data_IF_304349660078
#
_entry.id   IF_304349660078
#
_cell.length_a   1.000
_cell.length_b   1.000
_cell.length_c   1.000
_cell.angle_alpha   90.00
_cell.angle_beta   90.00
_cell.angle_gamma   90.00
#
_symmetry.space_group_name_H-M   'P 1'
#
loop_
_entity.id
_entity.type
_entity.pdbx_description
1 polymer ?
#
# COMPACT_ATOMS: atom_id res chain seq x y z
N UNK A 1 125.48 -39.57 56.25
CA UNK A 1 125.75 -41.15 55.33
C UNK A 1 124.90 -42.10 56.56
N UNK A 2 123.85 -41.26 57.36
CA UNK A 2 123.30 -42.42 58.06
C UNK A 2 121.24 -41.98 58.21
N UNK A 3 121.35 -41.68 57.09
CA UNK A 3 119.62 -41.39 56.77
C UNK A 3 118.73 -42.96 57.00
N UNK A 4 119.79 -44.06 57.11
CA UNK A 4 120.09 -45.36 56.29
C UNK A 4 119.99 -45.82 58.56
N UNK A 5 120.31 -45.48 59.27
CA UNK A 5 120.25 -45.87 60.52
C UNK A 5 119.02 -45.62 61.38
N UNK A 6 118.40 -44.51 60.70
CA UNK A 6 116.98 -44.53 61.50
C UNK A 6 115.71 -45.46 60.65
N UNK A 7 115.98 -46.34 59.80
CA UNK A 7 115.25 -47.13 58.91
C UNK A 7 115.53 -48.80 59.40
N UNK A 8 117.15 -48.94 60.12
CA UNK A 8 117.32 -49.76 60.80
C UNK A 8 116.73 -50.49 62.17
N UNK A 9 116.77 -48.96 62.76
CA UNK A 9 116.12 -49.12 64.37
C UNK A 9 114.89 -49.14 64.05
N UNK A 10 113.82 -48.74 62.80
CA UNK A 10 112.09 -49.18 63.15
C UNK A 10 112.26 -50.40 62.75
N UNK A 11 113.20 -51.37 62.00
CA UNK A 11 112.83 -52.56 61.73
C UNK A 11 113.15 -54.25 62.08
N UNK A 12 113.91 -53.41 64.11
CA UNK A 12 114.05 -54.79 64.82
C UNK A 12 113.70 -54.86 66.11
N UNK A 13 112.66 -53.42 66.40
CA UNK A 13 111.78 -53.86 67.89
C UNK A 13 110.64 -54.66 66.86
N UNK A 14 110.52 -55.64 66.01
CA UNK A 14 109.42 -56.22 65.81
C UNK A 14 109.77 -57.13 66.29
N UNK A 15 110.56 -58.17 66.91
CA UNK A 15 111.14 -58.99 67.83
C UNK A 15 110.79 -59.44 69.21
N UNK A 16 110.26 -58.83 70.16
CA UNK A 16 109.98 -59.85 71.51
C UNK A 16 108.93 -60.03 71.56
N UNK A 17 107.99 -60.84 71.00
CA UNK A 17 106.41 -62.02 71.84
C UNK A 17 107.27 -62.13 73.38
N UNK A 18 106.23 -62.56 74.12
CA UNK A 18 104.94 -63.27 73.94
C UNK A 18 104.32 -63.36 75.75
N UNK A 19 102.89 -63.06 75.45
CA UNK A 19 102.11 -63.47 76.12
C UNK A 19 100.87 -63.18 77.25
N UNK A 20 100.29 -62.84 76.82
CA UNK A 20 98.72 -63.46 77.26
C UNK A 20 97.17 -63.76 77.16
N UNK A 21 97.02 -64.42 76.66
CA UNK A 21 95.36 -65.49 76.68
C UNK A 21 94.48 -64.43 76.27
N UNK A 22 93.48 -64.92 75.04
CA UNK A 22 92.32 -65.54 74.86
C UNK A 22 91.37 -64.74 75.96
N UNK A 23 90.69 -63.81 75.50
CA UNK A 23 89.10 -63.55 76.00
C UNK A 23 88.50 -62.64 74.69
N UNK A 24 88.40 -63.28 73.26
CA UNK A 24 87.61 -62.70 72.63
C UNK A 24 86.04 -63.01 72.67
N UNK A 25 85.59 -62.14 71.58
CA UNK A 25 84.23 -62.54 71.06
C UNK A 25 82.98 -61.90 71.56
N UNK A 26 82.88 -62.39 73.20
CA UNK A 26 81.34 -62.20 73.51
C UNK A 26 80.79 -60.77 73.72
N UNK A 27 81.57 -59.54 74.03
CA UNK A 27 81.17 -58.60 74.56
C UNK A 27 81.01 -57.75 73.29
N UNK A 28 82.56 -57.71 72.33
CA UNK A 28 81.65 -56.82 71.08
C UNK A 28 80.99 -57.44 69.86
N UNK A 29 80.53 -58.92 69.75
CA UNK A 29 79.44 -59.00 69.24
C UNK A 29 78.08 -58.53 70.18
N UNK A 30 77.58 -58.27 71.01
CA UNK A 30 76.54 -57.97 71.83
C UNK A 30 76.61 -56.19 71.47
N UNK A 31 77.86 -55.43 71.61
CA UNK A 31 77.82 -54.25 71.72
C UNK A 31 77.06 -53.79 70.38
N UNK A 32 77.67 -54.67 68.74
CA UNK A 32 77.40 -54.42 67.45
C UNK A 32 76.15 -54.73 67.51
N UNK A 33 75.18 -55.63 68.00
CA UNK A 33 74.26 -56.39 67.88
C UNK A 33 73.26 -54.96 68.86
N UNK A 34 73.72 -54.48 69.88
CA UNK A 34 72.79 -53.39 70.65
C UNK A 34 73.21 -51.81 69.51
N UNK A 35 74.07 -51.59 68.69
CA UNK A 35 73.96 -50.29 67.54
C UNK A 35 73.29 -51.13 66.90
N UNK A 36 73.11 -52.82 66.02
CA UNK A 36 72.04 -52.50 64.84
C UNK A 36 70.80 -52.45 64.94
N UNK A 37 70.16 -52.78 66.72
CA UNK A 37 69.01 -52.85 67.08
C UNK A 37 68.37 -51.25 67.42
N UNK A 38 69.93 -50.07 67.39
CA UNK A 38 69.56 -48.59 67.67
C UNK A 38 69.54 -48.31 66.18
N UNK A 39 69.86 -48.82 65.49
CA UNK A 39 70.12 -48.26 63.73
C UNK A 39 68.71 -48.75 63.48
N UNK A 40 68.10 -50.30 63.56
CA UNK A 40 67.10 -50.11 62.87
C UNK A 40 66.13 -49.64 63.37
N UNK A 41 65.92 -49.78 64.74
CA UNK A 41 64.90 -49.04 65.74
C UNK A 41 64.67 -47.16 64.82
N UNK A 42 65.75 -46.82 65.07
CA UNK A 42 66.29 -45.30 64.33
C UNK A 42 65.38 -45.34 62.87
N UNK A 43 66.03 -46.48 61.75
CA UNK A 43 65.42 -47.06 60.43
C UNK A 43 63.77 -46.65 60.62
N UNK A 44 63.53 -47.40 61.07
CA UNK A 44 62.04 -47.17 61.82
C UNK A 44 61.66 -46.20 62.29
N UNK A 45 62.30 -45.88 62.91
CA UNK A 45 61.33 -44.09 63.42
C UNK A 45 61.03 -43.50 62.54
N UNK A 46 62.27 -43.41 61.37
CA UNK A 46 62.62 -42.24 60.25
C UNK A 46 61.39 -42.27 59.40
N UNK A 47 61.48 -43.96 58.92
CA UNK A 47 60.76 -43.80 57.84
C UNK A 47 58.92 -44.60 58.53
N UNK A 48 58.69 -44.72 59.53
CA UNK A 48 57.44 -44.32 60.30
C UNK A 48 57.14 -43.05 60.04
N UNK A 49 58.02 -41.91 60.35
CA UNK A 49 57.93 -40.21 60.25
C UNK A 49 57.80 -39.96 59.08
N UNK A 50 58.59 -40.52 57.87
CA UNK A 50 58.31 -40.29 56.44
C UNK A 50 57.15 -40.80 55.90
N UNK A 51 56.50 -42.23 56.26
CA UNK A 51 54.89 -42.20 55.94
C UNK A 51 53.92 -41.13 56.67
N UNK A 52 54.33 -40.63 57.83
CA UNK A 52 53.27 -39.93 58.09
C UNK A 52 53.45 -38.59 57.61
N UNK A 53 54.64 -37.74 57.13
CA UNK A 53 54.65 -36.77 56.46
C UNK A 53 53.81 -36.82 54.73
N UNK A 54 54.43 -38.49 54.18
CA UNK A 54 53.89 -38.26 52.87
C UNK A 54 52.16 -38.64 53.13
N UNK A 55 51.72 -39.47 54.02
CA UNK A 55 50.19 -39.30 54.25
C UNK A 55 49.67 -37.81 54.75
N UNK A 56 50.15 -37.15 55.26
CA UNK A 56 49.78 -35.66 55.91
C UNK A 56 49.74 -35.05 54.01
N UNK A 57 51.03 -34.94 54.01
CA UNK A 57 50.87 -34.41 51.90
C UNK A 57 50.46 -35.21 51.28
N UNK A 58 49.76 -36.18 50.92
CA UNK A 58 48.53 -36.72 50.28
C UNK A 58 47.44 -35.96 50.87
N UNK A 59 47.49 -36.04 51.91
CA UNK A 59 45.61 -35.83 52.23
C UNK A 59 45.55 -34.22 52.05
N UNK A 60 46.41 -33.17 52.49
CA UNK A 60 46.27 -31.70 52.05
C UNK A 60 46.16 -31.83 50.64
N UNK A 61 47.12 -32.14 49.71
CA UNK A 61 47.10 -32.56 48.32
C UNK A 61 45.67 -33.10 47.53
N UNK A 62 44.69 -34.15 48.34
CA UNK A 62 43.68 -34.38 48.16
C UNK A 62 42.59 -33.68 48.69
N UNK A 63 42.54 -32.83 49.69
CA UNK A 63 41.92 -31.42 50.12
C UNK A 63 41.78 -30.21 49.51
N UNK A 64 43.08 -30.41 48.90
CA UNK A 64 43.56 -29.06 47.95
C UNK A 64 42.58 -29.34 46.24
N UNK A 65 43.13 -30.38 45.79
CA UNK A 65 42.25 -31.34 44.77
C UNK A 65 40.70 -31.16 44.78
N UNK A 66 40.27 -31.27 45.80
CA UNK A 66 38.68 -31.41 46.23
C UNK A 66 37.83 -30.20 46.53
N UNK A 67 38.96 -29.27 46.93
CA UNK A 67 38.54 -27.94 46.76
C UNK A 67 38.77 -27.41 45.40
N UNK A 68 39.54 -27.31 44.85
CA UNK A 68 39.58 -26.56 44.06
C UNK A 68 38.37 -27.59 42.51
N UNK A 69 38.19 -28.80 42.76
CA UNK A 69 37.38 -29.45 41.81
C UNK A 69 35.30 -28.87 42.24
N UNK A 70 35.52 -28.78 44.02
CA UNK A 70 34.28 -27.90 43.95
C UNK A 70 34.30 -26.40 43.79
N UNK A 71 35.20 -25.55 43.35
CA UNK A 71 35.61 -24.40 43.09
C UNK A 71 34.93 -24.36 41.79
N UNK A 72 35.60 -25.33 40.82
CA UNK A 72 35.38 -25.50 39.45
C UNK A 72 33.94 -25.84 39.22
N UNK A 73 33.07 -26.97 39.56
CA UNK A 73 32.46 -27.14 39.62
C UNK A 73 31.14 -25.77 40.45
N UNK A 74 31.56 -25.22 40.71
CA UNK A 74 30.60 -24.24 41.32
C UNK A 74 31.12 -22.68 39.81
N UNK A 75 31.72 -22.83 40.00
CA UNK A 75 31.72 -21.51 38.43
C UNK A 75 31.33 -22.49 36.95
N UNK A 76 31.44 -23.37 36.92
CA UNK A 76 30.83 -24.25 36.08
C UNK A 76 29.17 -23.70 35.92
N UNK A 77 28.52 -23.96 37.18
CA UNK A 77 27.20 -24.07 37.19
C UNK A 77 26.53 -22.46 37.39
N UNK A 78 27.76 -21.42 38.12
CA UNK A 78 26.85 -20.49 37.92
C UNK A 78 27.31 -19.62 36.20
N UNK A 79 28.25 -20.12 35.60
CA UNK A 79 28.29 -20.10 34.24
C UNK A 79 26.85 -20.06 33.52
N UNK A 80 26.74 -21.77 33.45
CA UNK A 80 25.19 -21.98 32.78
C UNK A 80 24.22 -21.05 33.54
N UNK A 81 23.84 -20.48 34.91
CA UNK A 81 22.81 -19.91 34.67
C UNK A 81 23.22 -18.66 34.09
N UNK A 82 24.39 -17.97 34.15
CA UNK A 82 24.39 -16.76 33.76
C UNK A 82 23.74 -17.08 31.93
N UNK A 83 24.44 -17.83 31.46
CA UNK A 83 24.31 -18.08 30.09
C UNK A 83 22.78 -18.49 29.62
N UNK A 84 21.93 -19.33 30.73
CA UNK A 84 20.58 -19.50 30.50
C UNK A 84 19.95 -17.63 30.54
N UNK A 85 20.08 -16.82 31.47
CA UNK A 85 19.63 -15.64 31.49
C UNK A 85 19.76 -14.82 30.65
N UNK A 86 21.06 -15.08 29.74
CA UNK A 86 21.77 -14.28 28.56
C UNK A 86 20.81 -14.94 27.09
N UNK A 87 20.62 -15.97 27.25
CA UNK A 87 20.02 -16.49 25.75
C UNK A 87 18.17 -16.39 26.44
N UNK A 88 17.84 -16.38 28.04
CA UNK A 88 16.42 -15.85 27.82
C UNK A 88 16.16 -14.39 27.44
N UNK A 89 17.41 -13.75 27.58
CA UNK A 89 17.13 -12.19 27.15
C UNK A 89 17.19 -12.45 25.54
N UNK A 90 18.34 -12.96 25.19
CA UNK A 90 18.11 -12.72 23.98
C UNK A 90 16.97 -13.50 22.88
N UNK A 91 16.44 -14.16 24.00
CA UNK A 91 14.55 -14.05 22.99
C UNK A 91 13.37 -13.77 23.74
N UNK A 92 13.50 -13.34 24.97
CA UNK A 92 12.69 -12.52 25.76
C UNK A 92 12.83 -10.80 24.74
N UNK A 93 13.82 -10.32 24.66
CA UNK A 93 13.99 -9.11 24.63
C UNK A 93 13.47 -8.66 22.75
N UNK A 94 13.70 -9.34 21.78
CA UNK A 94 12.80 -9.21 20.25
C UNK A 94 10.99 -9.07 20.56
N UNK A 95 10.92 -10.20 21.41
CA UNK A 95 8.84 -10.79 21.43
C UNK A 95 8.69 -9.18 22.31
N UNK A 96 9.11 -8.85 23.33
CA UNK A 96 8.58 -7.06 23.96
C UNK A 96 9.49 -6.00 23.06
N UNK A 97 10.28 -6.17 22.30
CA UNK A 97 10.18 -4.85 21.42
C UNK A 97 9.36 -5.10 20.39
N UNK A 98 8.80 -6.37 19.81
CA UNK A 98 7.98 -6.45 18.42
C UNK A 98 6.78 -6.07 18.87
N UNK A 99 6.04 -6.27 20.17
CA UNK A 99 5.17 -6.46 20.95
C UNK A 99 4.38 -5.14 21.30
N UNK A 100 5.63 -4.42 21.68
CA UNK A 100 5.67 -3.28 22.69
C UNK A 100 5.78 -1.88 21.78
N UNK A 101 6.97 -2.12 20.89
CA UNK A 101 7.86 -1.19 20.46
C UNK A 101 7.00 -1.16 18.62
N UNK A 102 7.62 -2.38 17.83
CA UNK A 102 7.48 -2.41 16.55
C UNK A 102 5.64 -2.34 16.00
N UNK A 103 5.20 -3.51 16.91
CA UNK A 103 3.86 -3.82 16.43
C UNK A 103 2.62 -2.47 16.73
N UNK A 104 2.31 -1.97 17.87
CA UNK A 104 1.78 -0.60 18.05
C UNK A 104 2.25 0.19 17.19
N UNK A 105 3.63 1.07 16.82
CA UNK A 105 3.41 2.21 16.08
C UNK A 105 3.42 1.70 14.59
N UNK A 106 3.62 0.80 14.00
CA UNK A 106 3.02 0.18 12.50
C UNK A 106 1.52 0.40 12.60
N UNK A 107 0.66 -0.19 13.63
CA UNK A 107 -0.95 0.21 13.81
C UNK A 107 -0.50 2.07 13.96
N UNK A 108 -0.48 2.11 15.05
CA UNK A 108 -0.64 4.24 15.05
C UNK A 108 -0.66 4.73 13.76
N UNK A 109 0.87 3.89 12.83
CA UNK A 109 1.52 4.86 11.52
C UNK A 109 0.37 3.94 10.33
N UNK A 110 -0.08 3.32 10.18
CA UNK A 110 -1.38 2.35 9.49
C UNK A 110 -2.80 3.51 9.92
N UNK A 111 -3.32 4.00 11.07
CA UNK A 111 -4.14 4.80 11.40
C UNK A 111 -3.82 6.11 11.15
N UNK A 112 -2.70 6.86 11.26
CA UNK A 112 -2.42 7.92 10.83
C UNK A 112 -2.43 8.12 8.83
N UNK A 113 -2.32 7.05 8.47
CA UNK A 113 -2.24 7.26 6.93
C UNK A 113 -3.60 7.17 6.38
N UNK A 114 -4.13 6.52 6.73
CA UNK A 114 -5.89 6.31 6.31
C UNK A 114 -6.67 7.62 7.15
N UNK A 115 -6.56 8.11 7.86
CA UNK A 115 -6.88 9.13 8.78
C UNK A 115 -6.34 10.28 8.00
N UNK A 116 -5.15 10.79 7.11
CA UNK A 116 -4.57 11.93 7.11
C UNK A 116 -4.89 11.74 5.57
N UNK A 117 -5.04 10.70 5.10
CA UNK A 117 -5.51 10.35 3.75
C UNK A 117 -6.91 11.18 3.40
N UNK A 118 -7.93 10.48 4.49
CA UNK A 118 -9.30 10.58 4.71
C UNK A 118 -9.50 12.19 4.66
N UNK A 119 -8.40 13.37 5.42
CA UNK A 119 -8.57 14.31 5.60
C UNK A 119 -7.91 15.17 4.72
N UNK A 120 -7.24 14.86 4.12
CA UNK A 120 -6.48 15.55 2.64
C UNK A 120 -7.90 15.45 1.71
N UNK A 121 -8.29 14.25 1.46
CA UNK A 121 -9.22 14.01 0.20
C UNK A 121 -10.60 14.88 0.97
N UNK A 122 -10.66 15.25 1.79
CA UNK A 122 -12.07 15.92 2.30
C UNK A 122 -11.25 17.18 2.29
N UNK A 123 -10.83 17.81 2.53
CA UNK A 123 -9.72 19.41 2.60
C UNK A 123 -9.75 19.51 0.57
N UNK A 124 -9.34 18.36 -0.06
CA UNK A 124 -9.58 19.02 -1.52
C UNK A 124 -10.87 19.02 -2.30
N UNK A 125 -11.63 18.04 -1.62
CA UNK A 125 -13.47 17.93 -1.86
C UNK A 125 -13.92 19.52 -1.35
N UNK A 126 -13.57 20.30 -0.49
CA UNK A 126 -14.22 21.50 -0.12
C UNK A 126 -13.48 22.10 -0.55
N UNK A 127 -12.45 22.61 -0.97
CA UNK A 127 -11.60 23.42 -1.37
C UNK A 127 -11.94 23.20 -2.81
N UNK A 128 -12.33 23.01 -3.56
CA UNK A 128 -12.94 22.54 -5.22
C UNK A 128 -14.38 22.77 -4.58
N UNK A 129 -15.21 22.61 -3.92
CA UNK A 129 -16.64 23.00 -4.28
C UNK A 129 -16.34 24.41 -3.89
N UNK A 130 -15.21 25.09 -3.00
CA UNK A 130 -15.59 26.76 -2.72
C UNK A 130 -14.90 27.04 -4.40
N UNK A 131 -13.94 26.33 -4.76
CA UNK A 131 -13.56 26.70 -5.77
C UNK A 131 -15.08 27.41 -6.89
N UNK A 132 -15.21 26.12 -7.18
CA UNK A 132 -16.51 26.10 -8.22
C UNK A 132 -17.50 27.33 -7.48
N UNK A 133 -17.86 27.27 -6.38
CA UNK A 133 -18.94 27.95 -5.75
C UNK A 133 -18.56 29.51 -6.14
N UNK A 134 -17.41 29.94 -6.03
CA UNK A 134 -16.61 31.18 -6.08
C UNK A 134 -16.73 31.54 -7.75
N UNK A 135 -16.62 30.89 -8.43
CA UNK A 135 -16.30 31.36 -10.09
C UNK A 135 -18.10 31.15 -10.63
N UNK A 136 -18.74 30.39 -9.95
CA UNK A 136 -19.95 30.61 -10.15
C UNK A 136 -20.82 31.67 -10.01
N UNK A 137 -20.67 32.30 -8.61
CA UNK A 137 -20.88 33.49 -7.98
C UNK A 137 -20.13 35.08 -8.73
N UNK A 138 -18.88 34.81 -9.42
CA UNK A 138 -18.11 35.37 -10.54
C UNK A 138 -18.62 35.85 -11.45
N UNK A 139 -19.63 34.45 -12.18
CA UNK A 139 -20.06 34.66 -13.36
C UNK A 139 -21.38 35.84 -13.37
N UNK A 140 -21.45 36.32 -12.00
CA UNK A 140 -22.87 37.58 -12.18
C UNK A 140 -21.87 38.83 -12.29
N UNK A 141 -20.04 38.86 -12.00
CA UNK A 141 -19.60 40.02 -12.44
C UNK A 141 -19.91 40.50 -13.74
N UNK A 142 -19.56 42.17 -13.36
CA UNK A 142 -19.99 43.64 -14.83
C UNK A 142 -18.85 43.37 -15.11
N UNK A 143 -17.67 43.01 -14.63
CA UNK A 143 -16.32 42.85 -15.16
C UNK A 143 -16.13 41.77 -16.31
N UNK A 144 -16.16 41.84 -17.42
CA UNK A 144 -16.25 40.99 -18.49
C UNK A 144 -14.68 39.82 -18.30
N UNK A 145 -13.25 40.35 -18.16
CA UNK A 145 -11.86 39.30 -17.58
C UNK A 145 -12.69 38.71 -16.51
N UNK A 146 -13.28 39.03 -14.97
CA UNK A 146 -13.40 37.82 -14.21
C UNK A 146 -14.60 36.84 -14.94
N UNK A 147 -15.80 37.59 -15.43
CA UNK A 147 -16.53 36.77 -15.89
C UNK A 147 -15.99 35.71 -16.61
N UNK A 148 -15.36 35.95 -17.85
CA UNK A 148 -14.52 35.01 -18.62
C UNK A 148 -14.01 34.16 -17.53
N UNK A 149 -12.64 34.60 -17.19
CA UNK A 149 -12.15 33.71 -16.45
C UNK A 149 -12.63 32.58 -15.59
N UNK A 150 -14.05 33.09 -14.76
CA UNK A 150 -14.76 31.90 -14.17
C UNK A 150 -15.55 31.05 -15.25
N UNK A 151 -16.12 31.52 -16.44
CA UNK A 151 -16.16 30.70 -17.35
C UNK A 151 -15.56 29.51 -18.19
N UNK A 152 -14.52 29.88 -18.36
CA UNK A 152 -13.12 29.30 -18.82
C UNK A 152 -12.60 28.20 -17.76
N UNK A 153 -12.58 28.73 -16.15
CA UNK A 153 -12.53 27.99 -15.43
C UNK A 153 -13.26 26.44 -14.79
N UNK A 154 -14.81 26.97 -15.22
CA UNK A 154 -15.87 26.03 -15.26
C UNK A 154 -15.95 24.91 -16.48
N UNK A 155 -15.31 25.68 -17.12
CA UNK A 155 -15.60 24.93 -18.68
C UNK A 155 -13.86 23.62 -18.50
N UNK A 156 -12.88 23.86 -18.11
CA UNK A 156 -12.00 23.23 -17.46
C UNK A 156 -12.20 22.04 -16.76
N UNK A 157 -12.95 22.54 -15.76
CA UNK A 157 -13.28 21.80 -14.74
C UNK A 157 -14.81 21.01 -14.70
N UNK A 158 -14.83 21.24 -15.61
CA UNK A 158 -16.64 20.30 -16.25
C UNK A 158 -16.67 18.96 -15.78
N UNK A 159 -15.41 18.35 -15.84
CA UNK A 159 -15.41 16.68 -15.73
C UNK A 159 -15.53 16.47 -14.33
N UNK A 160 -14.93 17.57 -13.23
CA UNK A 160 -15.38 16.92 -12.05
C UNK A 160 -16.68 16.92 -11.52
N UNK A 161 -18.34 17.14 -12.49
CA UNK A 161 -19.20 17.01 -11.42
C UNK A 161 -19.42 17.98 -10.81
N UNK A 162 -20.88 18.73 -11.18
CA UNK A 162 -21.60 19.71 -10.42
C UNK A 162 -22.49 19.37 -9.21
N UNK A 163 -22.97 19.81 -7.91
CA UNK A 163 -23.73 19.31 -6.98
C UNK A 163 -25.29 20.03 -7.91
N UNK A 164 -26.29 19.54 -7.20
CA UNK A 164 -27.30 20.22 -7.24
C UNK A 164 -27.57 21.54 -7.40
N UNK A 165 -26.91 22.11 -6.00
CA UNK A 165 -27.20 23.26 -5.84
C UNK A 165 -26.53 24.21 -7.00
N UNK A 166 -25.54 24.16 -7.40
CA UNK A 166 -24.38 24.51 -8.15
C UNK A 166 -25.48 24.69 -9.56
N UNK A 167 -25.61 23.46 -10.27
CA UNK A 167 -26.36 23.50 -11.08
C UNK A 167 -27.44 24.43 -11.42
N UNK A 168 -28.33 24.73 -10.12
CA UNK A 168 -29.64 25.15 -10.07
C UNK A 168 -29.09 26.74 -10.18
N UNK A 169 -28.36 27.43 -9.43
CA UNK A 169 -27.62 28.66 -9.21
C UNK A 169 -27.18 29.01 -11.05
N UNK A 170 -26.47 27.93 -12.05
CA UNK A 170 -26.18 28.16 -13.23
C UNK A 170 -27.41 28.49 -13.92
N UNK A 171 -28.31 27.62 -13.91
CA UNK A 171 -29.51 27.88 -14.61
C UNK A 171 -29.95 29.19 -14.13
N UNK A 172 -29.92 29.28 -13.41
CA UNK A 172 -30.61 31.16 -12.89
C UNK A 172 -30.18 31.91 -13.38
N UNK A 173 -28.44 31.74 -13.55
CA UNK A 173 -27.55 32.85 -14.35
C UNK A 173 -28.07 32.72 -15.42
N UNK A 174 -28.17 31.55 -16.23
CA UNK A 174 -29.15 31.38 -17.86
C UNK A 174 -30.25 32.18 -17.99
N UNK A 175 -31.34 31.92 -17.31
CA UNK A 175 -32.59 32.45 -17.27
C UNK A 175 -32.61 33.70 -17.00
N UNK A 176 -31.24 34.63 -16.62
CA UNK A 176 -31.63 35.89 -16.08
C UNK A 176 -30.38 36.96 -17.19
N UNK A 177 -29.97 36.17 -18.38
CA UNK A 177 -28.98 36.85 -19.25
C UNK A 177 -29.28 36.68 -20.53
N UNK A 178 -28.92 37.70 -21.52
CA UNK A 178 -29.78 37.11 -22.98
C UNK A 178 -28.31 37.47 -23.88
N UNK A 179 -27.38 37.27 -23.31
CA UNK A 179 -26.09 37.62 -24.44
C UNK A 179 -25.91 35.53 -24.68
N UNK A 180 -26.51 34.85 -25.58
CA UNK A 180 -26.91 33.95 -26.51
C UNK A 180 -25.36 32.68 -26.16
N UNK A 181 -24.32 33.86 -26.57
CA UNK A 181 -22.75 33.01 -26.39
C UNK A 181 -22.13 32.96 -25.27
N UNK A 182 -22.66 33.76 -24.26
CA UNK A 182 -22.38 32.91 -22.95
C UNK A 182 -23.55 32.07 -22.14
N UNK A 183 -24.82 32.54 -22.71
CA UNK A 183 -25.55 30.57 -22.22
C UNK A 183 -25.15 30.15 -23.13
N UNK A 184 -24.70 29.54 -23.82
CA UNK A 184 -24.39 28.57 -24.66
C UNK A 184 -23.38 27.98 -24.26
N UNK A 185 -22.38 28.84 -23.93
CA UNK A 185 -21.23 27.93 -23.11
C UNK A 185 -21.50 27.90 -21.65
N UNK A 186 -22.01 28.33 -20.74
CA UNK A 186 -22.86 28.14 -19.85
C UNK A 186 -23.82 26.45 -19.58
N UNK A 187 -24.39 26.42 -20.80
CA UNK A 187 -25.07 25.50 -21.17
C UNK A 187 -24.08 23.80 -21.40
N UNK A 188 -23.10 24.05 -21.88
CA UNK A 188 -21.31 23.51 -22.15
C UNK A 188 -21.16 22.89 -21.11
N UNK A 189 -20.74 23.88 -19.95
CA UNK A 189 -20.42 23.36 -18.73
C UNK A 189 -21.34 22.29 -18.01
N UNK A 190 -22.83 22.40 -17.70
CA UNK A 190 -23.83 21.81 -17.32
C UNK A 190 -24.32 20.22 -17.71
N UNK A 191 -24.37 20.54 -19.45
CA UNK A 191 -25.17 19.66 -20.05
C UNK A 191 -24.71 18.09 -19.75
N UNK A 192 -23.90 17.65 -19.27
CA UNK A 192 -23.47 16.20 -18.66
C UNK A 192 -23.82 15.95 -17.39
N UNK A 193 -24.79 17.05 -16.97
CA UNK A 193 -24.79 16.85 -15.66
C UNK A 193 -25.84 15.67 -15.25
N UNK A 194 -25.96 15.04 -14.32
CA UNK A 194 -27.34 14.17 -14.35
C UNK A 194 -28.41 14.87 -12.89
N UNK A 195 -29.26 16.25 -13.62
CA UNK A 195 -29.81 16.81 -12.53
C UNK A 195 -31.28 17.27 -12.46
N UNK A 196 -31.94 16.75 -11.93
CA UNK A 196 -34.07 16.86 -12.14
C UNK A 196 -33.74 18.25 -12.68
N UNK A 197 -33.45 19.42 -11.95
CA UNK A 197 -33.66 20.64 -12.39
C UNK A 197 -33.26 21.31 -13.58
N UNK A 198 -32.35 20.83 -14.22
CA UNK A 198 -32.08 20.87 -15.41
C UNK A 198 -32.68 19.85 -16.62
N UNK A 199 -33.49 18.90 -16.22
CA UNK A 199 -34.30 18.25 -16.95
C UNK A 199 -35.58 18.91 -16.96
N UNK A 200 -35.69 19.81 -15.84
CA UNK A 200 -37.09 20.57 -15.74
C UNK A 200 -37.46 21.50 -16.73
N UNK A 201 -35.99 22.10 -16.44
CA UNK A 201 -35.55 23.27 -17.69
C UNK A 201 -35.65 23.07 -19.12
N UNK A 202 -34.70 22.15 -19.84
CA UNK A 202 -35.26 21.14 -21.41
C UNK A 202 -36.24 20.74 -21.60
N UNK A 203 -37.22 20.17 -20.51
CA UNK A 203 -38.53 20.11 -20.60
C UNK A 203 -38.99 20.90 -21.31
N UNK A 204 -39.43 22.23 -20.18
CA UNK A 204 -39.80 23.64 -20.61
C UNK A 204 -39.48 24.09 -22.10
N UNK A 205 -37.55 23.87 -22.03
CA UNK A 205 -37.11 24.13 -23.26
C UNK A 205 -37.34 24.01 -24.74
N UNK A 206 -37.88 22.22 -24.69
CA UNK A 206 -38.59 21.92 -26.05
C UNK A 206 -40.40 22.48 -25.82
N UNK A 207 -40.81 23.08 -24.86
CA UNK A 207 -41.97 22.77 -25.01
C UNK A 207 -42.23 24.41 -25.65
N UNK A 208 -41.77 25.30 -25.09
CA UNK A 208 -40.91 26.57 -25.34
C UNK A 208 -40.83 26.98 -26.83
N UNK A 209 -40.25 26.51 -27.18
CA UNK A 209 -38.95 26.82 -28.34
C UNK A 209 -39.46 26.43 -29.84
N UNK A 210 -39.22 27.38 -30.33
CA UNK A 210 -39.90 27.42 -32.12
C UNK A 210 -38.34 27.16 -32.72
N UNK A 211 -37.54 27.20 -32.50
CA UNK A 211 -36.46 27.42 -33.21
C UNK A 211 -35.43 26.56 -33.06
N UNK A 212 -34.47 25.74 -33.90
CA UNK A 212 -33.51 24.49 -34.09
C UNK A 212 -31.94 25.63 -33.89
N UNK A 213 -32.00 25.93 -32.65
CA UNK A 213 -30.60 26.76 -31.83
C UNK A 213 -29.59 26.06 -31.36
N UNK A 214 -28.85 26.59 -30.94
CA UNK A 214 -27.21 26.04 -29.81
C UNK A 214 -27.56 25.32 -28.86
N UNK A 215 -28.89 26.22 -28.36
CA UNK A 215 -29.06 25.52 -26.75
C UNK A 215 -30.35 24.25 -27.20
N UNK A 216 -30.98 24.10 -28.38
CA UNK A 216 -31.86 22.80 -28.52
C UNK A 216 -30.81 21.68 -28.87
N UNK A 217 -29.30 22.07 -29.37
CA UNK A 217 -27.98 21.46 -29.23
C UNK A 217 -27.83 20.56 -28.19
N UNK A 218 -27.75 21.18 -26.92
CA UNK A 218 -27.29 21.00 -25.23
C UNK A 218 -28.50 20.29 -25.01
N UNK A 219 -29.67 20.55 -25.27
CA UNK A 219 -30.82 20.03 -24.76
C UNK A 219 -31.13 18.93 -24.89
N UNK A 220 -31.18 18.49 -26.51
CA UNK A 220 -30.80 16.75 -27.33
C UNK A 220 -29.73 16.36 -26.44
N UNK A 221 -28.70 16.73 -26.40
CA UNK A 221 -27.79 16.28 -26.13
C UNK A 221 -27.45 15.71 -24.60
N UNK A 222 -28.27 16.64 -23.62
CA UNK A 222 -28.50 16.40 -22.40
C UNK A 222 -29.54 14.89 -22.62
N UNK A 223 -30.53 14.83 -23.09
CA UNK A 223 -31.44 13.66 -23.11
C UNK A 223 -31.40 12.70 -23.77
N UNK A 224 -30.18 12.40 -24.59
CA UNK A 224 -29.62 11.34 -24.86
C UNK A 224 -29.29 9.92 -23.88
N UNK A 225 -28.83 11.08 -22.84
CA UNK A 225 -28.11 10.06 -21.45
C UNK A 225 -29.42 9.83 -20.62
N UNK A 226 -30.91 10.20 -21.02
CA UNK A 226 -31.79 10.44 -20.19
C UNK A 226 -33.43 9.10 -20.91
N UNK A 227 -34.25 8.44 -20.48
CA UNK A 227 -34.98 8.07 -20.51
C UNK A 227 -36.06 8.24 -21.32
N UNK A 228 -35.89 8.12 -22.98
CA UNK A 228 -36.66 8.71 -23.88
C UNK A 228 -37.99 8.73 -23.98
N UNK A 229 -38.77 7.23 -23.04
CA UNK A 229 -40.26 7.37 -22.41
C UNK A 229 -40.44 8.96 -21.38
N UNK A 230 -39.86 9.35 -21.17
CA UNK A 230 -40.09 10.37 -20.54
C UNK A 230 -40.14 11.86 -20.95
N UNK A 231 -39.52 12.12 -22.03
CA UNK A 231 -39.63 13.18 -22.90
C UNK A 231 -39.90 13.32 -24.02
N UNK A 232 -40.27 11.88 -24.58
CA UNK A 232 -40.98 11.67 -26.28
C UNK A 232 -41.68 12.60 -26.63
N UNK A 233 -43.02 13.09 -26.16
CA UNK A 233 -44.33 13.72 -26.07
C UNK A 233 -43.63 15.42 -26.20
N UNK A 234 -43.22 15.84 -25.75
CA UNK A 234 -42.11 17.07 -25.70
C UNK A 234 -41.24 17.20 -26.97
N UNK A 235 -40.52 16.08 -27.31
CA UNK A 235 -40.23 16.08 -28.28
C UNK A 235 -40.96 16.56 -29.56
N UNK A 236 -42.03 14.70 -29.80
CA UNK A 236 -42.83 15.31 -30.96
C UNK A 236 -43.37 16.63 -31.50
N UNK A 237 -43.78 17.24 -30.04
CA UNK A 237 -44.62 18.75 -30.24
C UNK A 237 -43.07 19.73 -30.76
N UNK A 238 -41.94 19.28 -30.33
CA UNK A 238 -40.77 20.59 -30.97
C UNK A 238 -40.51 20.15 -32.54
N UNK A 239 -40.48 18.94 -32.84
CA UNK A 239 -40.48 18.33 -34.26
C UNK A 239 -41.70 19.22 -35.06
N UNK A 240 -43.28 18.93 -34.31
CA UNK A 240 -43.81 19.93 -35.22
C UNK A 240 -43.83 20.92 -35.27
N UNK A 241 -43.76 21.82 -34.41
CA UNK A 241 -43.00 23.14 -34.38
C UNK A 241 -42.05 23.40 -35.12
N UNK A 242 -40.93 22.36 -35.58
CA UNK A 242 -39.87 22.65 -36.56
C UNK A 242 -39.34 21.67 -37.51
N UNK A 243 -40.57 21.43 -38.41
CA UNK A 243 -40.78 20.48 -39.25
C UNK A 243 -39.37 20.64 -40.41
N UNK A 244 -38.08 21.17 -40.32
CA UNK A 244 -37.29 22.10 -41.10
C UNK A 244 -35.96 20.62 -40.68
N UNK A 245 -35.10 20.60 -41.53
CA UNK A 245 -34.08 19.25 -41.91
C UNK A 245 -33.27 19.56 -41.06
N UNK A 246 -32.99 21.36 -40.65
CA UNK A 246 -32.11 21.56 -39.70
C UNK A 246 -32.04 20.83 -38.05
N UNK A 247 -33.62 20.55 -37.69
CA UNK A 247 -34.25 20.29 -36.43
C UNK A 247 -33.73 18.43 -36.21
N UNK A 248 -34.10 17.83 -37.50
CA UNK A 248 -33.88 16.50 -37.58
C UNK A 248 -32.63 16.20 -37.81
N UNK A 249 -31.75 17.39 -38.23
CA UNK A 249 -30.11 16.68 -37.89
C UNK A 249 -29.58 16.77 -36.70
N UNK A 250 -29.68 17.75 -35.69
CA UNK A 250 -29.45 17.15 -34.74
C UNK A 250 -30.11 16.64 -34.18
N UNK A 251 -31.13 16.06 -33.80
CA UNK A 251 -31.67 14.90 -33.37
C UNK A 251 -31.32 13.80 -33.75
N UNK A 252 -30.98 13.46 -34.73
CA UNK A 252 -30.37 12.22 -35.19
C UNK A 252 -29.13 11.86 -35.25
N UNK A 253 -28.63 13.36 -34.59
CA UNK A 253 -26.95 12.76 -34.36
C UNK A 253 -26.59 12.92 -32.80
N UNK A 254 -27.99 12.69 -31.93
CA UNK A 254 -27.70 12.25 -30.23
C UNK A 254 -28.58 11.16 -30.02
N UNK A 255 -29.36 10.32 -30.86
CA UNK A 255 -30.44 9.47 -29.87
C UNK A 255 -29.32 8.08 -30.58
N UNK A 256 -29.93 6.90 -29.49
CA UNK A 256 -29.53 5.47 -29.46
C UNK A 256 -30.50 5.27 -30.86
N UNK A 257 -29.79 4.30 -31.31
CA UNK A 257 -31.18 3.73 -32.68
C UNK A 257 -32.15 3.21 -32.70
N UNK A 258 -32.39 2.65 -30.71
CA UNK A 258 -33.67 2.23 -30.59
C UNK A 258 -34.71 3.52 -31.07
N UNK A 259 -34.26 4.82 -30.70
CA UNK A 259 -35.08 5.90 -30.52
C UNK A 259 -35.01 5.94 -30.77
N UNK A 260 -34.37 6.26 -32.47
CA UNK A 260 -34.70 6.74 -33.87
C UNK A 260 -35.31 6.34 -34.32
N UNK A 261 -35.43 4.63 -34.77
CA UNK A 261 -36.49 4.38 -35.27
C UNK A 261 -37.68 3.85 -34.58
N UNK A 262 -38.22 4.29 -33.61
CA UNK A 262 -39.20 4.66 -32.82
C UNK A 262 -39.87 6.06 -33.40
N UNK A 263 -39.11 7.20 -33.41
CA UNK A 263 -39.24 8.55 -34.09
C UNK A 263 -39.48 8.23 -36.09
N UNK A 264 -38.62 7.28 -36.40
CA UNK A 264 -39.11 6.93 -38.17
C UNK A 264 -40.22 6.59 -37.75
N UNK A 265 -40.69 5.45 -37.13
CA UNK A 265 -42.03 4.87 -37.51
C UNK A 265 -43.34 6.18 -36.94
N UNK A 266 -42.76 7.17 -36.47
CA UNK A 266 -44.16 7.66 -35.71
C UNK A 266 -44.66 8.84 -36.73
N UNK A 267 -46.42 8.14 -37.35
CA UNK A 267 -46.68 8.51 -38.78
C UNK A 267 -47.24 10.54 -37.97
N UNK A 268 -47.18 10.47 -36.72
CA UNK A 268 -47.67 11.80 -36.67
C UNK A 268 -46.56 12.91 -36.64
N UNK A 269 -45.12 12.30 -36.71
CA UNK A 269 -44.13 13.34 -36.71
C UNK A 269 -43.92 13.07 -37.84
N UNK A 270 -43.38 12.12 -38.60
CA UNK A 270 -43.00 11.80 -40.41
C UNK A 270 -44.06 12.89 -41.27
N UNK A 271 -45.41 12.46 -41.37
CA UNK A 271 -46.95 13.15 -41.76
C UNK A 271 -46.84 15.13 -42.19
N UNK A 272 -46.21 15.19 -40.88
CA UNK A 272 -46.07 16.97 -40.56
C UNK A 272 -44.81 17.47 -41.01
N UNK A 273 -44.03 16.44 -41.85
CA UNK A 273 -42.25 16.53 -42.07
C UNK A 273 -43.17 17.93 -43.34
N UNK A 274 -41.92 18.85 -43.38
CA UNK A 274 -42.09 19.44 -44.52
C UNK A 274 -41.04 19.14 -45.51
N UNK A 275 -41.70 19.66 -47.23
CA UNK A 275 -40.94 19.20 -48.46
C UNK A 275 -39.35 19.41 -48.13
N UNK A 276 -38.78 20.51 -47.73
CA UNK A 276 -37.80 20.54 -47.77
C UNK A 276 -36.96 19.36 -46.76
N UNK A 277 -37.33 19.20 -45.54
CA UNK A 277 -37.10 18.44 -44.27
C UNK A 277 -36.99 16.87 -44.85
N UNK A 278 -38.45 16.40 -46.08
CA UNK A 278 -38.15 15.20 -46.29
C UNK A 278 -36.91 15.11 -47.57
N UNK A 279 -36.82 16.05 -48.73
CA UNK A 279 -36.21 16.32 -49.01
C UNK A 279 -34.32 16.02 -48.66
N UNK A 280 -33.83 17.02 -48.37
CA UNK A 280 -32.88 16.59 -46.76
C UNK A 280 -32.85 15.35 -46.39
N UNK A 281 -33.95 14.38 -45.46
CA UNK A 281 -33.91 13.37 -45.74
C UNK A 281 -33.48 12.39 -46.71
N UNK A 282 -34.27 12.70 -47.93
CA UNK A 282 -34.26 11.67 -49.06
C UNK A 282 -32.87 11.37 -49.77
N UNK A 283 -31.85 12.83 -49.57
CA UNK A 283 -30.59 12.40 -50.34
C UNK A 283 -30.78 12.26 -51.84
N UNK A 284 -29.48 11.46 -52.20
CA UNK A 284 -29.14 10.40 -53.40
C UNK A 284 -30.16 9.25 -53.33
N UNK A 285 -30.43 8.61 -52.18
CA UNK A 285 -30.97 7.42 -52.23
C UNK A 285 -31.64 7.12 -51.27
N UNK A 286 -32.83 7.97 -50.75
CA UNK A 286 -33.96 7.93 -50.07
C UNK A 286 -33.58 7.63 -49.06
N UNK A 287 -32.79 8.43 -48.16
CA UNK A 287 -32.36 8.62 -47.13
C UNK A 287 -31.20 7.17 -46.67
N UNK A 288 -30.55 6.47 -47.77
CA UNK A 288 -29.63 5.32 -47.06
C UNK A 288 -28.28 6.13 -46.71
N UNK A 289 -27.75 7.42 -46.97
CA UNK A 289 -26.54 8.13 -47.06
C UNK A 289 -26.48 8.43 -45.52
N UNK A 290 -27.99 8.53 -44.48
CA UNK A 290 -27.73 8.61 -43.25
C UNK A 290 -28.02 7.87 -42.42
N UNK A 291 -27.97 6.37 -43.08
CA UNK A 291 -28.04 5.20 -41.73
C UNK A 291 -26.88 4.91 -40.90
N UNK A 292 -25.76 5.01 -41.45
CA UNK A 292 -24.96 5.11 -40.59
C UNK A 292 -24.65 6.24 -39.48
N UNK A 293 -25.05 7.60 -39.72
CA UNK A 293 -25.13 8.75 -38.47
C UNK A 293 -26.42 7.84 -37.71
N UNK A 294 -27.07 7.39 -38.16
CA UNK A 294 -28.24 6.78 -37.14
C UNK A 294 -27.70 5.53 -36.56
N UNK A 295 -26.35 4.97 -36.71
CA UNK A 295 -26.44 3.52 -36.43
C UNK A 295 -27.23 2.54 -36.66
N UNK A 296 -27.50 2.19 -37.99
CA UNK A 296 -28.94 1.92 -38.15
C UNK A 296 -28.69 0.94 -39.35
N UNK A 297 -28.72 -0.86 -39.22
CA UNK A 297 -29.24 -1.38 -40.57
C UNK A 297 -29.82 -1.05 -41.88
N UNK A 298 -29.67 -1.00 -43.19
CA UNK A 298 -30.29 -0.95 -43.99
C UNK A 298 -31.76 -1.80 -43.93
N UNK A 299 -31.85 -3.09 -43.39
CA UNK A 299 -32.67 -3.93 -43.25
C UNK A 299 -33.84 -2.81 -42.21
N UNK A 300 -33.54 -2.79 -40.99
CA UNK A 300 -34.00 -1.81 -39.92
C UNK A 300 -34.95 -0.44 -40.75
N UNK A 301 -34.18 0.21 -41.57
CA UNK A 301 -34.60 1.66 -42.51
C UNK A 301 -35.29 1.10 -43.25
N UNK A 302 -35.45 0.24 -44.12
CA UNK A 302 -35.94 -0.06 -44.69
C UNK A 302 -37.46 -0.57 -44.57
N UNK A 303 -38.11 -1.10 -43.28
CA UNK A 303 -39.08 -1.12 -42.21
C UNK A 303 -39.85 0.18 -41.89
N UNK A 304 -39.20 1.14 -42.13
CA UNK A 304 -39.53 2.71 -41.46
C UNK A 304 -40.64 2.90 -41.87
N UNK A 305 -41.53 3.42 -41.23
CA UNK A 305 -42.70 4.85 -42.27
C UNK A 305 -41.99 5.98 -42.94
N UNK A 306 -40.91 6.01 -42.26
CA UNK A 306 -40.27 7.34 -43.52
C UNK A 306 -39.91 7.17 -44.82
N UNK A 307 -39.16 5.23 -44.45
CA UNK A 307 -38.72 5.35 -45.96
C UNK A 307 -39.57 5.06 -47.02
N UNK A 308 -41.03 4.46 -46.78
CA UNK A 308 -42.13 4.17 -47.31
C UNK A 308 -43.11 5.85 -47.70
N UNK A 309 -42.47 6.33 -46.68
CA UNK A 309 -42.81 7.65 -47.51
C UNK A 309 -42.27 8.66 -48.09
N UNK A 310 -40.67 8.42 -47.89
CA UNK A 310 -40.20 8.64 -49.05
C UNK A 310 -40.59 8.04 -50.56
N UNK A 311 -40.33 6.45 -50.81
CA UNK A 311 -40.61 5.95 -51.46
C UNK A 311 -42.22 6.62 -52.49
N UNK A 312 -42.73 7.00 -51.67
CA UNK A 312 -44.23 7.72 -52.47
C UNK A 312 -44.34 9.01 -52.87
N UNK A 313 -43.51 9.56 -51.92
CA UNK A 313 -43.08 11.21 -52.42
C UNK A 313 -42.39 10.88 -54.17
N UNK A 314 -41.16 10.25 -53.73
CA UNK A 314 -40.43 10.71 -54.70
C UNK A 314 -40.32 9.22 -55.92
N UNK A 315 -41.14 8.48 -55.91
CA UNK A 315 -40.68 7.59 -57.00
C UNK A 315 -41.69 8.10 -58.17
N UNK A 316 -41.71 8.46 -59.22
CA UNK A 316 -42.44 8.84 -60.01
C UNK A 316 -43.38 7.72 -60.46
N UNK A 317 -44.59 8.29 -60.05
CA UNK A 317 -45.75 7.59 -61.23
C UNK A 317 -45.68 7.19 -62.17
N UNK A 318 -45.31 5.89 -62.84
CA UNK A 318 -45.51 5.86 -64.27
C UNK A 318 -46.92 5.78 -64.49
#
# INVERSE_FOLDING_TARGET
>A
MFKKILLTLFLISSVFSFSQTDTSNNQQNKKIELLNKKVDSLISEQNGVKTKILEERINQATETITNQSSMISSFGTLYTVITIILAFIGVVLPILTYQFGIKPSRDALKEFEEKSEAKFNNFLKERRVKEIDNAIENLKSEDNHIRNNSLNFLTYNSHQGLNEDQVLKIINIINNNNDENFLVQLLGCIVNEKNENLKKYFIEYLNTSQEANSTMYYCLKFFSYYNYSEYKNELKIFISNNNTSTALSIIFSFFPKNNIIDLLNDHNIIDILSSDALTFVHGYNFGKSNISQWNMSEEDYEKTYLYERLKEKFTPVN
#
